data_IF_056951310604
#
_entry.id   IF_056951310604
#
_cell.length_a   1.000
_cell.length_b   1.000
_cell.length_c   1.000
_cell.angle_alpha   90.00
_cell.angle_beta   90.00
_cell.angle_gamma   90.00
#
_symmetry.space_group_name_H-M   'P 1'
#
loop_
_entity.id
_entity.type
_entity.pdbx_description
1 polymer ?
#
# COMPACT_ATOMS: atom_id res chain seq x y z
N UNK A 1 -5.61 6.39 10.72
CA UNK A 1 -4.70 6.04 10.89
C UNK A 1 -4.84 4.54 10.11
N UNK A 2 -4.37 3.94 8.84
CA UNK A 2 -4.69 3.47 8.76
C UNK A 2 -3.28 2.12 8.29
N UNK A 3 -4.04 0.73 8.57
CA UNK A 3 -3.23 -0.94 8.58
C UNK A 3 -1.92 -0.56 7.68
N UNK A 4 -1.78 0.34 6.39
CA UNK A 4 -0.67 0.43 5.65
C UNK A 4 0.36 0.86 6.28
N UNK A 5 0.13 2.21 6.91
CA UNK A 5 0.99 2.70 7.36
C UNK A 5 1.50 1.94 8.63
N UNK A 6 0.96 1.38 9.63
CA UNK A 6 1.50 0.39 10.67
C UNK A 6 2.44 -0.39 10.27
N UNK A 7 2.70 -1.65 9.35
CA UNK A 7 3.10 -2.50 8.38
C UNK A 7 4.67 -1.71 8.22
N UNK A 8 4.46 -0.57 7.28
CA UNK A 8 5.78 0.30 6.73
C UNK A 8 6.29 0.40 8.53
N UNK A 9 5.82 1.04 9.37
CA UNK A 9 6.62 1.23 10.60
C UNK A 9 7.33 -0.10 10.93
N UNK A 10 6.71 -1.47 10.85
CA UNK A 10 6.95 -2.34 11.10
C UNK A 10 8.37 -3.12 10.19
N UNK A 11 8.68 -2.41 9.26
CA UNK A 11 9.67 -2.66 8.30
C UNK A 11 9.35 -3.40 6.70
N UNK A 12 8.19 -3.54 6.68
CA UNK A 12 7.52 -4.22 5.60
C UNK A 12 7.61 -2.90 4.72
N UNK A 13 8.18 -3.57 3.08
CA UNK A 13 8.45 -2.54 2.14
C UNK A 13 6.61 -2.14 1.43
N UNK A 14 6.86 -0.50 1.00
CA UNK A 14 5.60 -0.37 0.65
C UNK A 14 5.41 -1.05 -0.90
N UNK A 15 5.76 -1.76 -1.71
CA UNK A 15 6.03 -2.34 -2.45
C UNK A 15 5.29 -4.28 -2.55
N UNK A 16 5.61 -4.25 -1.11
CA UNK A 16 4.70 -5.65 -0.84
C UNK A 16 3.21 -5.32 0.04
N UNK A 17 2.92 -4.49 -0.03
CA UNK A 17 1.06 -3.35 0.88
C UNK A 17 0.41 -2.97 -0.51
N UNK A 18 -0.29 -3.94 -1.00
CA UNK A 18 -1.37 -3.72 -1.58
C UNK A 18 -2.49 -3.12 -1.12
N UNK A 19 -3.57 -1.93 -1.73
CA UNK A 19 -4.31 -1.22 -0.99
C UNK A 19 -5.46 -1.90 -1.73
N UNK A 20 -5.69 -3.41 -1.46
CA UNK A 20 -6.88 -3.79 -2.41
C UNK A 20 -8.36 -3.01 -2.68
N UNK A 21 -8.45 -2.58 -1.56
CA UNK A 21 -9.91 -1.78 -1.37
C UNK A 21 -10.11 -0.57 -2.66
N UNK A 22 -8.82 0.36 -2.87
CA UNK A 22 -8.74 1.36 -3.91
C UNK A 22 -8.82 0.26 -5.51
N UNK A 23 -9.42 1.01 -6.22
CA UNK A 23 -9.50 0.44 -7.74
C UNK A 23 -8.60 0.69 -8.57
N UNK A 24 -7.67 -0.30 -9.85
CA UNK A 24 -6.49 -0.84 -9.57
C UNK A 24 -5.74 0.10 -10.27
N UNK A 25 -6.54 1.49 -10.93
CA UNK A 25 -5.98 2.82 -11.36
C UNK A 25 -6.05 3.78 -10.43
N UNK A 26 -6.32 3.76 -8.87
CA UNK A 26 -5.58 4.67 -8.18
C UNK A 26 -4.63 3.78 -7.82
N UNK A 27 -4.36 2.72 -7.44
CA UNK A 27 -2.73 1.75 -6.99
C UNK A 27 -1.64 2.35 -7.25
N UNK A 28 -1.67 2.96 -9.02
CA UNK A 28 -0.63 3.67 -9.52
C UNK A 28 0.12 4.82 -8.97
N UNK A 29 -1.01 5.60 -7.94
CA UNK A 29 -0.54 7.56 -7.64
C UNK A 29 -0.75 7.55 -5.91
N UNK A 30 -0.50 5.98 -5.14
CA UNK A 30 -0.79 5.89 -3.91
C UNK A 30 0.78 5.16 -3.04
N UNK A 31 1.66 5.14 -4.23
CA UNK A 31 3.38 5.31 -3.89
C UNK A 31 3.22 3.26 -3.21
N UNK A 32 2.26 2.51 -3.60
CA UNK A 32 2.07 0.76 -2.60
C UNK A 32 2.55 -0.13 -3.89
N UNK A 33 2.34 -0.89 -3.69
CA UNK A 33 2.08 -2.38 -4.42
C UNK A 33 0.51 -2.03 -5.30
N UNK A 34 1.36 -2.20 -6.72
CA UNK A 34 0.26 -2.04 -8.19
C UNK A 34 -0.32 -3.48 -8.06
N UNK A 35 0.65 -4.58 -8.15
CA UNK A 35 0.17 -6.60 -8.49
C UNK A 35 0.98 -7.26 -7.35
#
# INVERSE_FOLDING_TARGET
>A
MGVANDLVSQGVPNQDIVLAYHSPFMRQFDGFAVG
#
